data_IF_377772573534
#
_entry.id   IF_377772573534
#
_cell.length_a   1.000
_cell.length_b   1.000
_cell.length_c   1.000
_cell.angle_alpha   90.00
_cell.angle_beta   90.00
_cell.angle_gamma   90.00
#
_symmetry.space_group_name_H-M   'P 1'
#
loop_
_entity.id
_entity.type
_entity.pdbx_description
1 polymer ?
#
# COMPACT_ATOMS: atom_id res chain seq x y z
N UNK A 1 -22.18 -36.98 0.07
CA UNK A 1 -23.63 -36.31 -0.15
C UNK A 1 -24.08 -35.35 0.43
N UNK A 2 -24.25 -33.89 -0.01
CA UNK A 2 -25.62 -33.35 0.14
C UNK A 2 -24.40 -31.66 -0.35
N UNK A 3 -25.56 -31.67 -1.50
CA UNK A 3 -24.92 -30.00 -2.21
C UNK A 3 -25.77 -29.24 -1.73
N UNK A 4 -24.78 -28.19 -0.69
CA UNK A 4 -25.15 -26.80 -0.25
C UNK A 4 -25.33 -26.11 -1.60
N UNK A 5 -26.30 -25.74 -1.90
CA UNK A 5 -26.76 -24.83 -2.60
C UNK A 5 -26.35 -23.76 -2.40
N UNK A 6 -25.82 -23.03 -3.08
CA UNK A 6 -25.45 -21.30 -3.05
C UNK A 6 -26.99 -20.38 -2.87
N UNK A 7 -26.41 -20.17 -1.53
CA UNK A 7 -27.87 -19.30 -1.38
C UNK A 7 -27.45 -17.46 -1.71
N UNK A 8 -28.58 -17.61 -2.96
CA UNK A 8 -28.52 -16.12 -3.25
C UNK A 8 -28.52 -15.27 -2.35
N UNK A 9 -27.23 -14.49 -2.46
CA UNK A 9 -26.85 -13.53 -1.51
C UNK A 9 -28.31 -11.97 -1.67
N UNK A 10 -28.88 -11.93 -2.33
CA UNK A 10 -29.49 -10.96 -2.56
C UNK A 10 -30.79 -10.69 -1.65
N UNK A 11 -30.36 -9.93 -0.57
CA UNK A 11 -31.54 -9.38 0.68
C UNK A 11 -30.66 -9.48 1.81
N UNK A 12 -29.55 -9.39 2.21
CA UNK A 12 -28.78 -9.38 3.61
C UNK A 12 -28.13 -8.13 3.52
N UNK A 13 -28.30 -7.12 4.36
CA UNK A 13 -28.33 -6.25 5.04
C UNK A 13 -26.56 -6.02 4.88
N UNK A 14 -26.41 -4.65 4.17
CA UNK A 14 -24.74 -4.85 4.73
C UNK A 14 -24.37 -4.45 5.66
N UNK A 15 -23.00 -4.70 5.84
CA UNK A 15 -22.31 -5.32 7.25
C UNK A 15 -21.93 -3.40 7.36
N UNK A 16 -22.29 -3.69 8.66
CA UNK A 16 -21.74 -1.97 9.34
C UNK A 16 -20.28 -2.34 9.76
N UNK A 17 -19.35 -1.99 9.48
CA UNK A 17 -17.85 -2.08 9.47
C UNK A 17 -17.03 -1.36 10.46
N UNK A 18 -16.11 -1.65 10.95
CA UNK A 18 -15.45 -0.59 12.12
C UNK A 18 -14.10 -0.93 11.23
N UNK A 19 -13.32 -0.20 11.01
CA UNK A 19 -12.02 -0.35 10.36
C UNK A 19 -10.72 0.14 11.66
N UNK A 20 -10.30 -0.37 12.31
CA UNK A 20 -8.89 -0.03 12.60
C UNK A 20 -7.88 0.45 11.86
N UNK A 21 -7.61 1.33 11.91
CA UNK A 21 -6.59 2.00 10.90
C UNK A 21 -6.16 3.18 11.13
N UNK A 22 -5.69 3.34 12.54
CA UNK A 22 -5.03 4.85 13.32
C UNK A 22 -4.45 5.78 12.45
N UNK A 23 -3.80 5.24 11.37
CA UNK A 23 -2.93 6.16 10.74
C UNK A 23 -3.95 7.16 9.09
N UNK A 24 -5.27 6.32 9.00
CA UNK A 24 -6.09 6.98 8.42
C UNK A 24 -7.02 7.60 8.96
N UNK A 25 -7.48 7.02 10.25
CA UNK A 25 -8.97 7.72 11.56
C UNK A 25 -8.30 9.00 11.45
N UNK A 26 -6.71 9.42 11.90
CA UNK A 26 -6.69 10.88 12.32
C UNK A 26 -6.38 11.64 10.46
N UNK A 27 -6.24 11.17 9.55
CA UNK A 27 -6.19 11.46 8.45
C UNK A 27 -7.22 12.20 8.13
N UNK A 28 -7.89 12.92 8.67
CA UNK A 28 -9.30 13.88 8.45
C UNK A 28 -8.84 14.34 7.44
N UNK A 29 -9.84 14.19 6.34
CA UNK A 29 -9.76 15.29 5.06
C UNK A 29 -9.82 16.90 5.78
N UNK A 30 -8.59 17.83 5.55
CA UNK A 30 -8.84 19.03 5.62
C UNK A 30 -10.31 19.74 5.60
N UNK A 31 -11.47 19.48 6.09
CA UNK A 31 -12.69 20.05 6.35
C UNK A 31 -12.60 20.92 6.77
N UNK A 32 -12.00 22.33 5.91
CA UNK A 32 -12.28 23.73 5.92
C UNK A 32 -13.66 24.07 6.02
N UNK A 33 -14.59 23.40 7.31
CA UNK A 33 -15.61 24.22 7.30
C UNK A 33 -15.57 25.37 7.77
N UNK A 34 -16.23 26.17 6.80
CA UNK A 34 -15.72 28.02 7.12
C UNK A 34 -16.86 28.26 8.87
N UNK A 35 -17.03 26.98 9.12
CA UNK A 35 -18.38 27.09 10.44
C UNK A 35 -17.40 26.91 11.74
N UNK A 36 -15.68 26.49 11.76
CA UNK A 36 -15.56 27.05 12.52
C UNK A 36 -14.08 27.67 12.51
N UNK A 37 -15.32 29.28 12.82
CA UNK A 37 -14.57 30.49 12.91
C UNK A 37 -12.99 30.52 14.27
N UNK A 38 -12.15 30.71 13.13
CA UNK A 38 -10.47 30.30 13.82
C UNK A 38 -9.46 29.17 13.29
N UNK A 39 -10.11 28.59 12.92
CA UNK A 39 -9.20 27.44 11.98
C UNK A 39 -9.11 28.40 10.80
N UNK A 40 -8.03 28.77 10.99
CA UNK A 40 -7.00 28.80 9.45
C UNK A 40 -6.32 27.97 9.29
N UNK A 41 -7.22 27.10 7.98
CA UNK A 41 -6.08 26.06 7.25
C UNK A 41 -4.64 27.16 6.79
N UNK A 42 -3.89 26.41 7.54
CA UNK A 42 -2.54 26.96 7.35
C UNK A 42 -2.52 25.87 6.17
N UNK A 43 -1.49 26.14 4.75
CA UNK A 43 -0.79 25.07 3.86
C UNK A 43 0.40 25.09 4.58
N UNK A 44 0.89 23.51 4.26
CA UNK A 44 2.32 23.25 5.31
C UNK A 44 2.88 23.26 4.08
N UNK A 45 3.75 24.53 4.36
CA UNK A 45 5.25 24.67 3.63
C UNK A 45 7.08 24.10 4.07
N UNK A 46 6.77 23.92 5.19
CA UNK A 46 7.94 22.88 5.74
C UNK A 46 7.95 21.32 6.42
N UNK A 47 8.46 20.75 6.73
CA UNK A 47 8.83 19.31 7.17
C UNK A 47 7.75 19.10 8.64
N UNK A 48 8.45 20.76 9.68
CA UNK A 48 7.93 21.25 10.85
C UNK A 48 6.01 21.15 10.88
N UNK A 49 5.79 21.85 9.73
CA UNK A 49 4.35 21.78 9.36
C UNK A 49 3.67 20.23 9.20
N UNK A 50 4.57 19.10 8.77
CA UNK A 50 3.62 17.96 8.29
C UNK A 50 3.53 16.63 9.81
N UNK A 51 4.23 17.76 10.66
CA UNK A 51 4.19 16.86 12.09
C UNK A 51 2.73 15.99 12.98
N UNK A 52 1.98 17.08 12.51
CA UNK A 52 0.40 17.03 12.74
C UNK A 52 0.23 15.93 12.37
N UNK A 53 -0.05 15.55 11.25
CA UNK A 53 0.13 14.44 10.53
C UNK A 53 0.93 13.18 10.30
N UNK A 54 2.32 13.36 10.46
CA UNK A 54 3.14 12.74 10.82
C UNK A 54 2.40 11.40 12.48
N UNK A 55 1.84 12.19 13.38
CA UNK A 55 1.47 11.20 14.35
C UNK A 55 0.26 10.45 13.93
N UNK A 56 -0.36 10.15 12.91
CA UNK A 56 -1.20 9.36 11.95
C UNK A 56 -0.49 8.10 11.56
N UNK A 57 0.40 8.70 10.93
CA UNK A 57 1.56 7.04 10.38
C UNK A 57 2.65 7.50 9.74
N UNK A 58 3.97 6.95 10.75
CA UNK A 58 5.25 7.55 10.34
C UNK A 58 5.91 7.19 8.82
N UNK A 59 5.10 5.95 8.53
CA UNK A 59 5.48 5.73 7.27
C UNK A 59 4.19 5.94 6.42
N UNK A 60 4.40 6.64 5.23
CA UNK A 60 3.02 7.17 4.57
C UNK A 60 2.95 5.87 3.50
N UNK A 61 3.93 4.92 3.22
CA UNK A 61 2.94 3.85 2.70
C UNK A 61 1.80 2.85 3.33
N UNK A 62 1.84 3.34 4.71
CA UNK A 62 0.42 2.88 5.40
C UNK A 62 -0.65 3.24 4.98
N UNK A 63 -0.90 4.06 4.39
CA UNK A 63 -1.91 4.78 3.99
C UNK A 63 -2.45 3.78 2.87
N UNK A 64 -1.55 3.15 1.90
CA UNK A 64 -2.34 2.69 0.65
C UNK A 64 -2.70 1.18 1.03
N UNK A 65 -2.18 0.55 2.42
CA UNK A 65 -3.05 -0.94 2.36
C UNK A 65 -4.09 -0.51 3.70
N UNK A 66 -4.13 0.47 4.46
CA UNK A 66 -4.99 1.05 5.45
C UNK A 66 -6.56 1.15 5.32
N UNK A 67 -6.44 1.96 4.02
CA UNK A 67 -7.73 2.37 3.21
C UNK A 67 -8.37 0.90 2.45
N UNK A 68 -7.43 0.16 1.98
CA UNK A 68 -7.54 -1.00 1.37
C UNK A 68 -9.22 -1.90 1.56
N UNK A 69 -9.06 -2.12 2.90
CA UNK A 69 -10.33 -3.21 3.50
C UNK A 69 -11.89 -2.13 2.63
N UNK A 70 -11.71 -0.28 3.28
CA UNK A 70 -12.94 -0.06 2.97
C UNK A 70 -13.04 0.05 1.69
N UNK A 71 -12.71 0.49 0.56
CA UNK A 71 -12.57 0.28 -0.59
C UNK A 71 -13.13 -1.32 -1.43
N UNK A 72 -12.56 -2.29 -0.69
CA UNK A 72 -12.95 -3.70 -0.88
C UNK A 72 -14.34 -3.59 -0.46
N UNK A 73 -14.75 -3.64 0.87
CA UNK A 73 -16.13 -4.23 1.31
C UNK A 73 -17.31 -3.33 1.84
N UNK A 74 -17.12 -1.47 1.44
CA UNK A 74 -17.99 -0.42 2.16
C UNK A 74 -18.89 -0.06 0.42
N UNK A 75 -19.57 -0.89 -0.06
CA UNK A 75 -20.48 -0.38 -0.89
C UNK A 75 -21.22 1.25 -0.81
N UNK A 76 -21.58 1.11 0.50
CA UNK A 76 -22.06 2.71 0.78
C UNK A 76 -21.21 3.12 2.27
N UNK A 77 -20.77 4.14 2.23
CA UNK A 77 -20.11 4.96 3.42
C UNK A 77 -21.22 5.10 4.96
N UNK A 78 -22.34 4.76 3.96
CA UNK A 78 -23.05 5.18 5.34
C UNK A 78 -23.24 3.97 6.13
N UNK A 79 -22.73 3.46 7.79
CA UNK A 79 -22.52 3.23 8.92
C UNK A 79 -21.30 2.38 8.80
N UNK A 80 -20.25 2.57 8.34
CA UNK A 80 -18.71 1.85 8.28
C UNK A 80 -18.04 3.11 8.63
N UNK A 81 -17.15 3.42 9.46
CA UNK A 81 -16.33 4.26 10.06
C UNK A 81 -14.44 3.73 10.17
N UNK A 82 -14.12 4.63 10.25
CA UNK A 82 -12.47 4.47 10.48
C UNK A 82 -12.05 5.30 11.58
N UNK A 83 -11.11 4.39 12.79
CA UNK A 83 -11.12 4.92 14.28
C UNK A 83 -9.89 3.97 14.71
N UNK A 84 -9.32 4.25 16.09
CA UNK A 84 -8.73 3.63 16.84
C UNK A 84 -8.99 3.21 17.65
N UNK A 85 -9.19 1.73 18.17
CA UNK A 85 -9.42 1.29 19.08
C UNK A 85 -9.49 1.75 20.11
N UNK A 86 -8.19 1.82 20.47
CA UNK A 86 -7.75 2.28 21.99
C UNK A 86 -7.78 3.75 22.50
N UNK A 87 -8.04 4.80 21.27
CA UNK A 87 -8.84 6.07 21.71
C UNK A 87 -10.53 5.58 21.64
N UNK A 88 -11.05 4.99 21.39
CA UNK A 88 -12.47 4.91 21.23
C UNK A 88 -12.43 4.34 22.83
N UNK A 89 -12.06 3.00 23.24
CA UNK A 89 -11.75 2.40 24.49
C UNK A 89 -12.21 3.37 25.98
N UNK A 90 -10.80 4.42 25.38
CA UNK A 90 -10.71 5.50 26.55
C UNK A 90 -11.13 6.65 26.94
N UNK A 91 -12.28 6.97 25.18
CA UNK A 91 -13.51 7.50 25.59
C UNK A 91 -14.44 7.17 26.11
N UNK A 92 -14.75 5.93 26.06
CA UNK A 92 -16.31 5.17 25.91
C UNK A 92 -15.90 4.41 27.85
N UNK A 93 -14.71 4.07 28.21
CA UNK A 93 -14.60 3.26 29.12
C UNK A 93 -15.58 1.63 28.87
N UNK A 94 -16.02 1.53 30.00
CA UNK A 94 -16.91 0.47 30.65
C UNK A 94 -17.95 0.10 29.42
N UNK A 95 -18.37 0.95 28.82
CA UNK A 95 -19.74 0.68 28.07
C UNK A 95 -19.05 0.91 26.71
N UNK A 96 -17.62 0.28 26.49
CA UNK A 96 -16.87 0.04 24.93
C UNK A 96 -17.58 -0.58 24.05
N UNK A 97 -17.61 -2.26 24.91
CA UNK A 97 -18.20 -3.57 24.28
C UNK A 97 -19.43 -3.57 23.65
N UNK A 98 -20.43 -3.00 24.40
CA UNK A 98 -21.76 -3.09 24.22
C UNK A 98 -21.83 -1.49 23.10
N UNK A 99 -21.49 -0.53 23.43
CA UNK A 99 -21.34 0.72 22.23
C UNK A 99 -21.31 0.12 20.63
N UNK A 100 -19.99 -0.59 20.75
CA UNK A 100 -19.04 -1.34 19.56
C UNK A 100 -19.88 -2.35 18.83
N UNK A 101 -20.45 -3.20 19.71
CA UNK A 101 -21.52 -4.22 18.76
C UNK A 101 -22.78 -3.74 19.04
N UNK A 102 -23.14 -2.65 19.11
CA UNK A 102 -24.72 -1.86 18.47
C UNK A 102 -24.63 -1.29 17.15
N UNK A 103 -23.13 -0.67 17.07
CA UNK A 103 -22.77 0.16 16.17
C UNK A 103 -22.01 -0.49 15.17
N UNK A 104 -21.77 -1.53 15.30
CA UNK A 104 -20.50 -2.08 14.27
C UNK A 104 -21.17 -3.63 14.27
N UNK A 105 -20.95 -4.34 13.44
CA UNK A 105 -21.31 -5.69 12.93
C UNK A 105 -19.96 -7.16 12.70
N UNK A 106 -18.84 -5.96 12.47
CA UNK A 106 -17.84 -6.53 12.84
C UNK A 106 -16.24 -5.23 12.36
N UNK A 107 -15.04 -6.18 13.18
CA UNK A 107 -13.63 -5.41 13.55
C UNK A 107 -12.89 -5.67 12.13
N UNK A 108 -12.32 -5.00 10.91
CA UNK A 108 -11.24 -5.04 10.50
C UNK A 108 -9.86 -4.62 10.62
N UNK A 109 -9.00 -5.24 10.80
CA UNK A 109 -7.54 -4.67 11.16
C UNK A 109 -6.52 -4.93 10.16
N UNK A 110 -6.30 -3.58 9.49
CA UNK A 110 -5.22 -3.84 8.50
C UNK A 110 -3.90 -3.40 9.14
N UNK A 111 -3.30 -4.88 9.04
CA UNK A 111 -1.96 -4.60 9.92
C UNK A 111 -0.66 -4.61 8.38
N UNK A 112 0.26 -4.07 9.14
CA UNK A 112 1.28 -4.19 8.12
C UNK A 112 2.91 -5.28 8.84
N UNK A 113 3.84 -4.65 8.71
CA UNK A 113 5.18 -5.61 9.75
C UNK A 113 4.95 -5.41 10.85
N UNK A 114 3.80 -5.64 11.50
CA UNK A 114 4.05 -5.62 13.16
C UNK A 114 4.45 -7.11 13.90
N UNK A 115 4.77 -8.18 12.80
CA UNK A 115 5.37 -9.07 13.65
C UNK A 115 7.07 -8.83 13.71
N UNK A 116 7.91 -8.49 14.97
CA UNK A 116 8.74 -7.63 14.98
C UNK A 116 9.13 -7.58 16.31
N UNK A 117 10.47 -7.23 16.75
CA UNK A 117 11.24 -7.08 18.70
C UNK A 117 10.50 -5.62 19.07
N UNK A 118 10.67 -4.93 18.00
CA UNK A 118 10.34 -3.36 18.39
C UNK A 118 9.08 -2.94 18.45
N UNK A 119 7.81 -3.66 18.31
CA UNK A 119 6.90 -3.35 18.26
C UNK A 119 6.29 -4.00 19.23
N UNK A 120 5.36 -2.94 20.36
CA UNK A 120 4.34 -3.17 21.30
C UNK A 120 2.84 -3.11 21.07
N UNK A 121 2.62 -4.40 21.12
CA UNK A 121 1.23 -4.70 20.84
C UNK A 121 -0.18 -4.39 21.62
N UNK A 122 0.57 -3.99 23.17
CA UNK A 122 -0.36 -3.96 24.38
C UNK A 122 -1.34 -3.49 24.40
N UNK A 123 -1.56 -1.89 23.92
CA UNK A 123 -2.51 -1.33 23.45
C UNK A 123 -3.45 -1.89 22.85
N UNK A 124 -3.46 -2.28 21.66
CA UNK A 124 -4.28 -3.39 20.33
C UNK A 124 -4.84 -4.09 21.48
N UNK A 125 -4.07 -5.18 21.89
CA UNK A 125 -4.13 -6.55 22.53
C UNK A 125 -5.69 -5.81 23.46
N UNK A 126 -5.17 -4.87 24.43
CA UNK A 126 -6.21 -4.44 25.58
C UNK A 126 -7.51 -3.71 25.22
N UNK A 127 -7.42 -2.92 23.97
CA UNK A 127 -8.86 -2.80 23.91
C UNK A 127 -9.60 -4.29 23.06
N UNK A 128 -8.49 -5.00 22.21
CA UNK A 128 -9.41 -6.88 21.33
C UNK A 128 -10.06 -7.12 22.61
N UNK A 129 -9.21 -7.38 23.68
CA UNK A 129 -10.18 -8.04 25.20
C UNK A 129 -11.05 -7.58 25.17
N UNK A 130 -10.96 -6.07 25.34
CA UNK A 130 -12.35 -4.88 26.10
C UNK A 130 -13.27 -5.30 25.34
N UNK A 131 -13.35 -5.97 23.87
CA UNK A 131 -14.53 -6.25 23.17
C UNK A 131 -15.36 -7.37 23.75
N UNK A 132 -14.44 -8.27 24.35
CA UNK A 132 -15.35 -9.43 25.44
C UNK A 132 -16.16 -10.63 24.43
N UNK A 133 -15.80 -10.50 22.79
CA UNK A 133 -16.15 -11.07 22.14
C UNK A 133 -17.46 -10.86 21.65
N UNK A 134 -18.09 -10.27 22.06
CA UNK A 134 -19.36 -9.49 21.23
C UNK A 134 -19.03 -8.75 19.82
N UNK A 135 -18.40 -9.18 18.88
CA UNK A 135 -17.99 -8.35 17.61
C UNK A 135 -16.90 -9.10 17.36
N UNK A 136 -17.23 -9.64 15.78
CA UNK A 136 -15.82 -10.57 15.36
C UNK A 136 -14.52 -9.49 14.74
N UNK A 137 -13.32 -10.41 14.98
CA UNK A 137 -12.77 -9.67 14.00
C UNK A 137 -11.74 -10.35 13.19
N UNK A 138 -11.79 -9.53 12.15
CA UNK A 138 -10.82 -9.45 11.13
C UNK A 138 -9.24 -9.32 10.97
N UNK A 139 -8.33 -9.83 10.79
CA UNK A 139 -7.16 -8.89 10.57
C UNK A 139 -6.49 -9.34 9.33
N UNK A 140 -5.83 -8.31 8.64
CA UNK A 140 -5.29 -8.49 7.08
C UNK A 140 -3.97 -7.83 6.95
N UNK A 141 -3.34 -8.77 6.52
CA UNK A 141 -2.13 -8.11 5.61
C UNK A 141 -1.03 -8.04 6.89
N UNK A 142 -0.80 -8.88 7.89
CA UNK A 142 -0.34 -9.33 9.10
C UNK A 142 1.39 -9.58 8.07
N UNK A 143 2.61 -9.29 8.61
CA UNK A 143 3.27 -9.91 8.21
C UNK A 143 4.82 -9.81 9.12
N UNK A 144 5.74 -10.73 8.79
CA UNK A 144 6.92 -11.23 9.62
C UNK A 144 8.12 -10.02 9.31
N UNK A 145 8.89 -9.14 10.16
CA UNK A 145 10.13 -8.63 9.64
C UNK A 145 11.49 -8.66 10.16
N UNK A 146 12.00 -9.79 9.10
CA UNK A 146 13.23 -9.89 9.54
C UNK A 146 13.24 -10.99 10.43
N UNK A 147 14.39 -12.01 10.61
CA UNK A 147 14.37 -13.26 11.15
C UNK A 147 15.05 -13.16 12.32
N UNK A 148 13.50 -13.33 13.19
CA UNK A 148 13.56 -12.92 14.54
C UNK A 148 13.02 -14.56 15.06
N UNK A 149 13.01 -14.87 16.31
CA UNK A 149 12.50 -15.44 17.43
C UNK A 149 11.53 -15.00 17.97
N UNK A 150 10.69 -16.06 18.20
CA UNK A 150 9.17 -15.29 19.06
C UNK A 150 9.28 -14.69 20.28
N UNK A 151 10.70 -15.55 20.80
CA UNK A 151 11.52 -14.86 22.13
C UNK A 151 12.09 -13.70 22.11
N UNK A 152 12.27 -13.47 20.86
CA UNK A 152 12.84 -11.77 20.87
C UNK A 152 11.41 -10.61 20.68
N UNK A 153 10.43 -11.37 21.10
CA UNK A 153 9.30 -10.02 20.57
C UNK A 153 9.20 -9.39 22.37
N UNK A 154 8.72 -8.41 21.67
CA UNK A 154 8.09 -7.77 23.29
C UNK A 154 6.63 -8.91 23.60
N UNK A 155 6.51 -8.63 24.82
CA UNK A 155 5.78 -9.61 25.56
C UNK A 155 4.29 -9.30 24.98
N UNK A 156 3.76 -7.96 25.42
CA UNK A 156 2.67 -7.48 24.04
C UNK A 156 2.08 -7.94 22.99
N UNK A 157 3.44 -7.98 22.33
CA UNK A 157 3.65 -8.15 20.96
C UNK A 157 3.29 -9.85 20.83
N UNK A 158 3.50 -10.57 21.47
CA UNK A 158 3.79 -11.97 21.56
C UNK A 158 2.50 -12.36 21.87
N UNK A 159 1.42 -12.14 22.81
CA UNK A 159 0.10 -12.04 23.54
C UNK A 159 -0.50 -11.25 22.24
N UNK A 160 -0.49 -10.43 21.31
CA UNK A 160 -1.35 -10.36 20.36
C UNK A 160 -1.36 -10.67 19.45
N UNK A 161 -0.46 -11.54 19.06
CA UNK A 161 -0.62 -12.40 17.91
C UNK A 161 -0.78 -13.65 18.33
N UNK A 162 -0.63 -14.21 19.77
CA UNK A 162 -1.24 -15.55 20.38
C UNK A 162 -2.81 -15.26 20.21
N UNK A 163 -3.56 -13.86 20.58
CA UNK A 163 -4.70 -14.07 20.85
C UNK A 163 -5.52 -13.42 18.92
N UNK A 164 -4.38 -12.86 18.17
CA UNK A 164 -4.74 -13.01 17.09
C UNK A 164 -5.22 -14.20 16.91
N UNK A 165 -4.36 -15.63 16.48
CA UNK A 165 -4.52 -16.52 16.17
C UNK A 165 -5.51 -17.60 17.12
N UNK A 166 -6.04 -17.27 18.25
CA UNK A 166 -6.89 -17.77 18.96
C UNK A 166 -8.18 -17.19 18.55
N UNK A 167 -8.21 -16.21 18.92
CA UNK A 167 -9.84 -15.18 18.51
C UNK A 167 -10.12 -14.71 17.27
N UNK A 168 -9.31 -14.52 16.44
CA UNK A 168 -9.72 -13.93 15.08
C UNK A 168 -10.38 -14.71 14.01
N UNK A 169 -11.89 -14.38 13.74
CA UNK A 169 -12.15 -14.96 12.89
C UNK A 169 -11.52 -15.49 11.10
N UNK A 170 -10.61 -14.34 11.36
CA UNK A 170 -9.72 -14.31 9.94
C UNK A 170 -8.15 -14.18 10.23
N UNK A 171 -7.33 -14.29 10.21
CA UNK A 171 -6.81 -14.32 10.43
C UNK A 171 -4.89 -14.31 9.46
N UNK A 172 -5.54 -12.90 8.40
CA UNK A 172 -4.87 -13.03 7.10
C UNK A 172 -3.28 -12.51 7.48
N UNK A 173 -1.94 -13.44 7.04
CA UNK A 173 -0.99 -12.93 6.80
C UNK A 173 -0.37 -12.76 4.92
N UNK A 174 0.65 -12.08 4.92
CA UNK A 174 1.25 -11.77 3.74
C UNK A 174 1.88 -12.76 2.65
N UNK A 175 2.11 -13.59 3.61
CA UNK A 175 2.85 -14.81 2.18
C UNK A 175 2.72 -15.98 3.05
N UNK A 176 3.71 -17.34 3.06
CA UNK A 176 4.37 -18.25 3.13
C UNK A 176 5.14 -18.59 4.24
N UNK A 177 6.23 -17.30 4.26
CA UNK A 177 7.14 -17.25 5.13
C UNK A 177 6.34 -16.09 6.61
N UNK A 178 5.62 -16.26 6.86
CA UNK A 178 5.24 -15.18 7.70
C UNK A 178 4.15 -16.60 8.39
N UNK A 179 3.38 -17.09 7.58
CA UNK A 179 2.40 -18.29 8.03
C UNK A 179 3.71 -19.52 8.27
N UNK A 180 4.79 -20.14 8.08
CA UNK A 180 5.32 -21.10 8.51
C UNK A 180 6.23 -20.37 9.49
N UNK A 181 6.64 -19.37 9.53
CA UNK A 181 6.98 -18.35 11.40
C UNK A 181 6.30 -18.86 11.93
N UNK A 182 4.92 -18.46 11.86
CA UNK A 182 3.53 -18.60 12.53
C UNK A 182 3.61 -20.11 13.16
N UNK A 183 3.25 -20.98 12.59
CA UNK A 183 3.31 -22.61 12.52
C UNK A 183 4.45 -22.94 13.61
N UNK A 184 5.24 -22.77 12.92
CA UNK A 184 6.44 -23.25 13.69
C UNK A 184 6.87 -22.66 15.33
N UNK A 185 6.23 -21.72 15.56
CA UNK A 185 5.93 -21.15 16.64
C UNK A 185 4.67 -21.33 17.68
N UNK A 186 3.55 -22.40 16.95
CA UNK A 186 2.46 -23.07 17.65
C UNK A 186 1.21 -22.35 17.45
N UNK A 187 1.69 -21.61 16.08
CA UNK A 187 0.42 -20.47 15.77
C UNK A 187 -0.61 -21.12 14.28
N UNK A 188 -1.48 -21.56 14.58
CA UNK A 188 -2.04 -22.49 12.98
C UNK A 188 -3.06 -21.99 12.16
N UNK A 189 -3.72 -21.03 13.07
CA UNK A 189 -4.97 -20.53 12.40
C UNK A 189 -4.89 -19.08 11.41
N UNK A 190 -3.15 -18.92 10.62
CA UNK A 190 -2.68 -18.24 10.20
C UNK A 190 -3.44 -18.37 8.65
N UNK A 191 -4.57 -17.32 7.63
CA UNK A 191 -4.75 -17.73 6.07
C UNK A 191 -3.48 -17.05 5.71
N UNK A 192 -3.06 -17.23 3.93
CA UNK A 192 -1.97 -16.74 3.44
C UNK A 192 -3.24 -15.86 2.67
N UNK A 193 -2.98 -14.60 2.54
CA UNK A 193 -4.14 -13.78 2.03
C UNK A 193 -3.35 -12.73 1.14
N UNK A 194 -1.92 -12.36 1.25
CA UNK A 194 -1.40 -11.13 0.87
C UNK A 194 -1.58 -10.24 1.99
N UNK A 195 -1.15 -8.89 1.00
CA UNK A 195 -1.61 -7.51 1.02
C UNK A 195 -3.00 -6.97 0.88
N UNK A 196 -4.06 -6.50 1.32
CA UNK A 196 -5.05 -6.22 1.16
C UNK A 196 -5.30 -4.98 -0.25
N UNK A 197 -3.93 -4.27 0.08
CA UNK A 197 -3.83 -3.11 -0.99
C UNK A 197 -4.11 -3.46 -2.50
N UNK A 198 -3.25 -4.76 -2.67
CA UNK A 198 -3.63 -5.27 -3.95
C UNK A 198 -4.88 -5.52 -4.56
N UNK A 199 -5.92 -5.75 -3.97
CA UNK A 199 -7.30 -6.24 -4.28
C UNK A 199 -8.11 -5.20 -4.12
N UNK A 200 -7.67 -4.02 -3.78
CA UNK A 200 -8.63 -2.44 -3.76
C UNK A 200 -9.00 -1.53 -5.09
N UNK A 201 -8.08 -1.94 -6.22
CA UNK A 201 -7.77 -1.91 -7.71
C UNK A 201 -7.75 -2.82 -8.65
N UNK A 202 -8.81 -4.17 -9.18
CA UNK A 202 -8.47 -5.24 -9.36
C UNK A 202 -8.59 -5.03 -10.99
N UNK A 203 -9.06 -3.90 -11.20
CA UNK A 203 -9.20 -3.42 -12.90
C UNK A 203 -8.06 -2.86 -13.53
N UNK A 204 -7.22 -1.87 -12.82
CA UNK A 204 -6.49 -1.49 -12.87
C UNK A 204 -5.02 -2.56 -13.05
N UNK A 205 -4.90 -3.40 -11.98
CA UNK A 205 -3.80 -4.36 -11.55
C UNK A 205 -4.00 -5.40 -12.85
N UNK A 206 -5.22 -5.67 -13.37
CA UNK A 206 -5.72 -6.75 -15.09
C UNK A 206 -5.04 -6.26 -15.94
N UNK A 207 -5.54 -4.87 -15.94
CA UNK A 207 -4.94 -3.69 -17.53
C UNK A 207 -3.94 -3.30 -17.50
N UNK A 208 -2.96 -3.91 -16.40
CA UNK A 208 -1.54 -3.16 -16.69
C UNK A 208 -0.99 -3.59 -17.98
N UNK A 209 -0.50 -3.01 -18.93
CA UNK A 209 0.75 -2.95 -19.77
C UNK A 209 1.95 -2.12 -20.18
N UNK A 210 2.83 -3.43 -19.61
CA UNK A 210 4.58 -2.95 -19.62
C UNK A 210 5.17 -2.24 -21.27
N UNK A 211 4.59 -2.08 -22.86
CA UNK A 211 4.48 -1.81 -23.88
C UNK A 211 5.20 -0.71 -23.91
N UNK A 212 4.29 0.12 -23.21
CA UNK A 212 4.89 1.72 -23.32
C UNK A 212 6.29 2.30 -22.65
N UNK A 213 6.45 1.84 -21.21
CA UNK A 213 7.77 1.63 -20.91
C UNK A 213 8.97 1.20 -21.25
N UNK A 214 8.29 -0.25 -22.08
CA UNK A 214 9.13 -0.97 -23.09
C UNK A 214 9.97 0.18 -24.38
N UNK A 215 9.07 0.66 -24.81
CA UNK A 215 9.09 1.50 -26.12
C UNK A 215 9.42 2.85 -26.11
N UNK A 216 9.58 2.86 -24.94
CA UNK A 216 10.90 4.39 -24.42
C UNK A 216 12.60 4.01 -23.49
N UNK A 217 12.48 2.77 -23.14
CA UNK A 217 13.71 2.28 -22.90
C UNK A 217 14.17 3.08 -22.17
N UNK A 218 15.39 3.45 -22.51
CA UNK A 218 16.16 4.39 -21.82
C UNK A 218 14.94 5.89 -21.43
N UNK A 219 14.33 6.30 -22.26
CA UNK A 219 13.85 7.26 -21.93
C UNK A 219 12.55 7.72 -21.03
N UNK A 220 12.07 6.21 -20.07
CA UNK A 220 10.93 5.98 -19.60
C UNK A 220 11.21 6.84 -18.50
N UNK A 221 9.91 7.71 -18.04
CA UNK A 221 9.81 8.33 -16.44
C UNK A 221 9.48 7.58 -15.68
N UNK A 222 10.31 6.94 -14.99
CA UNK A 222 10.75 6.37 -13.72
C UNK A 222 9.99 6.98 -12.18
N UNK A 223 9.01 6.51 -11.28
CA UNK A 223 8.43 6.87 -9.75
C UNK A 223 9.11 5.51 -8.94
N UNK A 224 9.82 6.36 -8.11
CA UNK A 224 10.95 5.11 -7.43
C UNK A 224 10.63 5.84 -6.04
N UNK A 225 10.73 4.90 -5.16
CA UNK A 225 10.56 5.41 -3.33
C UNK A 225 11.62 3.93 -3.07
N UNK A 226 12.59 4.45 -1.62
CA UNK A 226 13.43 3.66 -1.49
C UNK A 226 13.77 3.93 0.48
N UNK A 227 15.71 4.44 0.73
CA UNK A 227 15.60 4.50 1.69
C UNK A 227 16.24 5.77 1.98
N UNK A 228 16.08 6.63 1.58
CA UNK A 228 17.05 7.74 1.63
C UNK A 228 16.49 8.70 2.49
N UNK A 229 17.53 7.79 3.93
CA UNK A 229 17.10 8.05 5.62
C UNK A 229 18.45 8.60 5.53
N UNK A 230 18.26 9.87 6.82
CA UNK A 230 19.73 10.25 7.29
C UNK A 230 19.64 9.50 8.67
N UNK A 231 21.00 8.80 9.03
CA UNK A 231 21.27 8.10 9.75
C UNK A 231 23.12 8.68 10.29
N UNK A 232 23.27 9.25 11.24
CA UNK A 232 24.12 9.64 11.63
C UNK A 232 25.39 10.84 10.62
N UNK A 233 24.04 11.39 10.47
CA UNK A 233 24.55 12.41 9.61
C UNK A 233 25.18 12.51 7.96
N UNK A 234 25.08 10.86 7.64
CA UNK A 234 25.00 10.79 6.42
C UNK A 234 23.51 10.10 6.05
N UNK A 235 23.75 9.60 4.86
CA UNK A 235 22.26 8.34 4.05
C UNK A 235 22.66 7.57 4.14
N UNK A 236 22.07 6.79 5.08
CA UNK A 236 21.73 5.41 4.56
C UNK A 236 22.76 4.33 3.76
N UNK A 237 23.29 3.71 3.70
CA UNK A 237 24.32 2.66 2.68
C UNK A 237 22.92 2.34 1.45
N UNK A 238 21.91 1.82 1.87
CA UNK A 238 20.63 1.43 1.11
C UNK A 238 20.27 2.25 -0.34
N UNK A 239 20.19 3.62 0.46
CA UNK A 239 19.39 5.11 -0.05
C UNK A 239 20.65 5.33 -1.08
N UNK A 240 22.17 5.65 -0.49
CA UNK A 240 23.24 5.91 -1.01
C UNK A 240 23.02 4.48 -2.41
N UNK A 241 23.14 3.08 -2.25
CA UNK A 241 23.09 2.41 -3.42
C UNK A 241 21.74 2.84 -4.22
N UNK A 242 20.42 3.11 -3.84
CA UNK A 242 19.66 3.49 -5.06
C UNK A 242 19.72 4.04 -5.88
N UNK A 243 20.51 5.29 -5.18
CA UNK A 243 20.94 6.71 -5.61
C UNK A 243 21.43 6.71 -6.89
N UNK A 244 22.61 5.45 -6.45
CA UNK A 244 23.48 5.44 -7.57
C UNK A 244 23.13 4.41 -9.10
N UNK A 245 21.96 3.50 -8.32
CA UNK A 245 21.54 2.71 -9.68
C UNK A 245 20.64 3.64 -10.51
N UNK A 246 20.02 5.17 -9.91
CA UNK A 246 19.35 5.66 -10.79
C UNK A 246 20.38 6.94 -11.56
N UNK A 247 21.36 7.41 -11.21
CA UNK A 247 22.08 7.79 -11.69
C UNK A 247 22.07 8.46 -13.06
N UNK A 248 21.28 7.94 -13.82
CA UNK A 248 21.85 7.86 -15.57
C UNK A 248 19.98 7.73 -16.31
N UNK A 249 19.04 7.80 -14.70
CA UNK A 249 17.84 7.56 -15.14
C UNK A 249 17.42 8.66 -14.56
N UNK A 250 15.88 8.77 -15.69
CA UNK A 250 14.81 10.20 -15.37
C UNK A 250 13.73 10.18 -14.22
N UNK A 251 13.72 10.16 -13.29
CA UNK A 251 13.28 9.58 -11.84
C UNK A 251 12.92 10.88 -11.26
N UNK A 252 11.60 10.38 -10.39
CA UNK A 252 11.43 11.27 -9.20
C UNK A 252 10.99 10.17 -8.13
N UNK A 253 10.93 10.47 -6.93
CA UNK A 253 11.28 9.65 -5.52
C UNK A 253 10.14 10.38 -4.94
N UNK A 254 10.05 9.21 -4.10
CA UNK A 254 8.37 9.57 -3.04
C UNK A 254 9.24 8.77 -1.80
N UNK A 255 8.94 9.82 -1.32
CA UNK A 255 9.56 10.18 0.47
C UNK A 255 8.34 9.48 1.22
N UNK A 256 8.32 8.70 2.11
CA UNK A 256 7.48 7.90 3.32
C UNK A 256 7.66 8.09 4.58
N UNK A 257 8.79 7.86 5.42
CA UNK A 257 9.07 8.26 6.40
C UNK A 257 10.63 9.09 6.42
N UNK A 258 11.34 8.90 5.60
CA UNK A 258 12.67 9.82 5.42
C UNK A 258 12.73 10.93 5.93
N UNK A 259 11.47 11.89 5.49
CA UNK A 259 11.67 13.56 6.14
C UNK A 259 12.07 13.81 7.09
N UNK A 260 11.77 12.83 8.14
CA UNK A 260 11.54 12.80 9.88
C UNK A 260 13.15 13.08 10.06
N UNK A 261 13.84 12.40 9.36
CA UNK A 261 15.42 12.47 10.06
C UNK A 261 16.07 13.73 9.20
N UNK A 262 14.97 14.39 8.66
CA UNK A 262 15.94 15.82 7.78
C UNK A 262 16.51 17.08 8.79
N UNK A 263 16.31 16.77 9.83
CA UNK A 263 15.78 17.92 11.29
C UNK A 263 16.59 19.04 10.92
N UNK A 264 17.61 19.54 10.56
CA UNK A 264 18.00 20.52 9.76
C UNK A 264 17.21 21.25 9.02
N UNK A 265 16.70 20.71 8.13
CA UNK A 265 15.34 21.38 6.98
C UNK A 265 14.11 21.60 7.44
N UNK A 266 13.65 21.12 8.87
CA UNK A 266 12.17 20.75 9.48
C UNK A 266 11.80 22.27 9.86
N UNK A 267 12.41 23.07 10.15
CA UNK A 267 12.05 24.42 9.73
C UNK A 267 11.91 25.40 8.98
N UNK A 268 12.66 24.79 8.13
CA UNK A 268 12.57 25.25 6.48
C UNK A 268 11.35 25.63 5.97
N UNK A 269 10.82 26.68 5.79
CA UNK A 269 10.06 27.71 4.93
C UNK A 269 9.83 27.57 3.52
N UNK A 270 8.93 26.98 2.80
CA UNK A 270 8.90 26.83 1.50
C UNK A 270 9.53 25.66 0.63
N UNK A 271 9.99 24.92 1.82
CA UNK A 271 10.94 23.62 1.35
C UNK A 271 9.57 22.65 0.70
N UNK A 272 8.77 22.37 1.13
CA UNK A 272 7.48 22.04 0.84
C UNK A 272 6.51 22.41 0.31
N UNK A 273 5.60 21.98 -0.32
CA UNK A 273 4.67 22.73 -1.47
C UNK A 273 3.11 21.35 -1.56
N UNK A 274 2.54 21.84 -0.31
CA UNK A 274 1.12 21.03 -0.15
C UNK A 274 0.32 21.07 -1.19
N UNK A 275 0.73 21.46 -2.19
CA UNK A 275 -0.77 22.09 -3.23
C UNK A 275 -0.45 21.22 -4.50
N UNK A 276 0.86 20.30 -4.76
CA UNK A 276 1.45 19.63 -5.41
C UNK A 276 1.88 18.43 -4.98
N UNK A 277 1.94 18.32 -3.35
CA UNK A 277 2.26 17.21 -2.99
C UNK A 277 4.20 17.29 -3.03
N UNK A 278 4.97 18.45 -3.55
CA UNK A 278 6.47 17.99 -3.57
C UNK A 278 7.14 19.01 -3.07
N UNK A 279 8.48 18.19 -2.76
CA UNK A 279 9.68 18.80 -2.20
C UNK A 279 10.51 20.27 -3.18
N UNK A 280 11.02 21.03 -2.59
CA UNK A 280 11.60 21.79 -3.76
C UNK A 280 13.10 20.75 -3.79
N UNK A 281 13.15 20.41 -5.59
CA UNK A 281 14.25 19.01 -5.53
C UNK A 281 15.73 20.28 -5.81
N UNK A 282 15.79 21.30 -6.00
CA UNK A 282 17.17 21.76 -6.14
C UNK A 282 17.76 22.06 -4.31
N UNK A 283 16.35 22.42 -4.00
CA UNK A 283 17.37 22.19 -2.17
C UNK A 283 17.55 21.20 -1.68
N UNK A 284 16.74 19.95 -1.93
CA UNK A 284 16.95 18.95 -1.61
C UNK A 284 18.39 18.39 -2.46
N UNK A 285 18.11 18.51 -3.36
CA UNK A 285 19.56 17.36 -4.37
C UNK A 285 21.19 17.98 -3.75
N UNK A 286 20.95 19.00 -3.52
CA UNK A 286 22.04 19.87 -2.92
C UNK A 286 22.18 19.37 -1.22
N UNK A 287 21.69 19.41 -0.78
CA UNK A 287 21.83 19.33 0.89
C UNK A 287 21.66 17.59 0.97
N UNK A 288 20.67 16.56 0.47
CA UNK A 288 21.15 15.27 0.55
C UNK A 288 22.18 14.70 -0.35
N UNK A 289 23.00 15.58 -1.52
CA UNK A 289 24.20 15.01 -1.88
C UNK A 289 25.38 15.13 -1.21
N UNK A 290 25.33 16.48 -0.50
CA UNK A 290 26.47 16.72 0.38
C UNK A 290 26.62 14.96 1.39
N UNK A 291 25.45 14.58 1.82
CA UNK A 291 25.63 13.70 2.74
C UNK A 291 25.51 12.11 2.07
N UNK A 292 25.31 12.60 0.69
CA UNK A 292 25.53 11.08 -0.01
C UNK A 292 26.85 11.03 -0.89
N UNK A 293 27.71 11.73 -0.46
CA UNK A 293 29.37 11.92 -1.49
C UNK A 293 29.16 12.11 -2.68
N UNK A 294 28.18 12.37 -3.51
CA UNK A 294 27.85 13.34 -4.66
C UNK A 294 25.54 13.57 -5.00
N UNK A 295 25.94 13.91 -6.08
CA UNK A 295 25.03 14.97 -6.50
C UNK A 295 23.68 13.10 -6.53
N UNK A 296 22.17 13.59 -5.82
CA UNK A 296 21.05 12.98 -6.30
C UNK A 296 20.90 13.09 -7.43
N UNK A 297 19.99 11.36 -8.14
CA UNK A 297 19.64 11.89 -9.63
C UNK A 297 18.35 12.67 -9.78
N UNK A 298 17.62 12.52 -8.85
CA UNK A 298 15.96 12.95 -8.70
C UNK A 298 15.48 13.97 -9.14
N UNK A 299 14.41 13.90 -9.96
CA UNK A 299 14.06 15.35 -10.97
C UNK A 299 13.31 15.71 -9.87
N UNK A 300 12.10 15.03 -9.02
CA UNK A 300 10.80 15.53 -7.96
C UNK A 300 11.64 14.72 -6.87
N UNK A 301 11.13 15.60 -5.93
CA UNK A 301 10.40 14.68 -4.16
C UNK A 301 9.24 14.69 -3.64
N UNK A 302 8.29 13.86 -4.07
CA UNK A 302 7.15 13.91 -3.55
C UNK A 302 6.92 13.32 -1.86
N UNK A 303 5.89 13.77 -1.52
CA UNK A 303 5.47 13.35 -0.59
C UNK A 303 3.79 13.70 0.17
N UNK A 304 3.62 12.32 0.05
CA UNK A 304 1.79 12.72 -0.13
C UNK A 304 0.89 11.75 1.49
N UNK A 305 0.06 12.99 1.82
CA UNK A 305 -0.60 12.74 2.86
C UNK A 305 -1.99 12.00 2.70
N UNK A 306 -2.60 11.45 0.98
CA UNK A 306 -3.31 10.87 0.26
C UNK A 306 -3.02 10.08 -0.44
N UNK A 307 -3.42 8.61 -0.33
CA UNK A 307 -3.27 7.98 -1.48
C UNK A 307 -4.00 8.11 -2.46
N UNK A 308 -5.13 8.66 -2.92
CA UNK A 308 -5.52 9.41 -4.38
C UNK A 308 -4.52 10.50 -4.67
N UNK A 309 -3.89 11.22 -4.08
CA UNK A 309 -2.98 12.35 -4.83
C UNK A 309 -1.51 11.00 -5.41
N UNK A 310 -1.33 10.30 -4.44
CA UNK A 310 0.02 9.37 -4.77
C UNK A 310 -0.52 8.54 -6.37
N UNK A 311 -1.39 7.87 -6.53
CA UNK A 311 -2.04 7.34 -7.48
C UNK A 311 -1.80 8.61 -8.57
N UNK A 312 -2.50 9.40 -8.75
CA UNK A 312 -2.63 10.86 -9.23
C UNK A 312 -1.34 10.78 -9.93
N UNK A 313 -0.46 11.02 -8.98
CA UNK A 313 1.29 11.71 -8.93
C UNK A 313 1.56 9.82 -10.19
N UNK A 314 1.52 9.02 -9.83
CA UNK A 314 1.86 7.45 -10.67
C UNK A 314 1.68 7.98 -12.05
N UNK A 315 0.61 8.66 -12.74
CA UNK A 315 0.00 8.37 -13.89
C UNK A 315 1.24 9.40 -14.88
N UNK A 316 1.95 10.37 -14.39
CA UNK A 316 2.80 11.06 -14.50
C UNK A 316 4.16 9.94 -15.16
N UNK A 317 4.09 8.92 -14.85
CA UNK A 317 5.04 8.20 -15.24
C UNK A 317 4.86 6.82 -15.95
N UNK A 318 6.26 6.22 -16.47
CA UNK A 318 5.56 4.83 -17.39
C UNK A 318 6.03 3.28 -16.33
N UNK A 319 6.53 3.91 -15.46
CA UNK A 319 6.80 2.67 -14.32
C UNK A 319 7.49 2.61 -13.40
N UNK A 320 6.60 2.58 -12.35
CA UNK A 320 7.52 2.07 -11.14
C UNK A 320 8.54 1.56 -10.90
N UNK A 321 9.96 1.91 -10.18
CA UNK A 321 11.08 0.67 -9.34
C UNK A 321 11.83 1.31 -8.59
N UNK A 322 11.74 0.60 -7.41
CA UNK A 322 11.54 0.71 -5.68
C UNK A 322 11.54 -0.16 -5.17
N UNK A 323 12.42 0.17 -3.99
CA UNK A 323 12.44 -1.34 -2.85
C UNK A 323 11.33 -1.12 -1.70
N UNK A 324 10.07 0.03 -1.85
CA UNK A 324 9.45 0.69 -0.97
C UNK A 324 7.68 0.02 -1.42
N UNK A 325 7.73 -1.39 -0.87
CA UNK A 325 6.44 -2.16 -1.71
C UNK A 325 5.22 -1.21 -1.47
N UNK A 326 4.91 -0.27 -0.92
CA UNK A 326 3.19 0.12 -0.93
C UNK A 326 3.66 1.66 -2.33
N UNK A 327 4.90 2.03 -2.36
CA UNK A 327 5.04 2.71 -3.41
C UNK A 327 4.72 1.92 -5.05
N UNK A 328 5.06 0.61 -4.85
CA UNK A 328 4.74 0.39 -6.56
C UNK A 328 3.09 0.01 -5.96
N UNK A 329 2.97 -0.48 -4.89
CA UNK A 329 1.06 -0.78 -4.89
C UNK A 329 0.50 0.40 -5.53
N UNK A 330 0.81 1.72 -5.15
CA UNK A 330 0.46 2.98 -5.21
C UNK A 330 0.33 3.29 -7.29
N UNK A 331 1.10 2.76 -7.45
CA UNK A 331 1.28 2.64 -8.96
C UNK A 331 0.64 1.62 -9.52
N UNK A 332 -0.02 0.25 -9.45
CA UNK A 332 -0.25 -0.71 -9.52
C UNK A 332 -1.74 -0.34 -9.58
N UNK A 333 -2.53 0.23 -8.79
CA UNK A 333 -3.73 0.66 -8.37
C UNK A 333 -3.86 1.73 -8.88
N UNK A 334 -3.28 2.71 -9.85
CA UNK A 334 -3.14 3.48 -10.78
C UNK A 334 -3.23 2.92 -12.12
N UNK A 335 -2.64 1.89 -12.50
CA UNK A 335 -2.73 1.41 -13.63
C UNK A 335 -1.19 1.26 -14.15
N UNK A 336 -0.51 2.18 -13.56
CA UNK A 336 1.21 1.81 -13.89
C UNK A 336 1.98 0.86 -13.32
N UNK A 337 2.26 0.17 -14.30
CA UNK A 337 3.51 -1.32 -13.98
C UNK A 337 4.49 -0.85 -12.99
N UNK A 338 5.00 -2.07 -12.53
CA UNK A 338 5.92 -1.56 -11.14
C UNK A 338 7.08 -2.87 -11.03
N UNK A 339 8.03 -2.58 -10.87
CA UNK A 339 9.17 -3.40 -10.68
C UNK A 339 10.01 -3.42 -9.50
N UNK A 340 9.76 -4.54 -8.19
CA UNK A 340 10.09 -3.83 -7.20
C UNK A 340 11.70 -4.48 -6.91
N UNK A 341 12.15 -3.59 -5.86
CA UNK A 341 13.72 -3.99 -5.82
C UNK A 341 13.53 -4.64 -4.42
N UNK A 342 14.19 -6.02 -4.48
CA UNK A 342 14.05 -6.68 -3.34
C UNK A 342 15.36 -6.16 -2.92
N UNK A 343 15.00 -6.19 -1.45
CA UNK A 343 16.03 -5.71 -0.49
C UNK A 343 15.70 -6.89 1.01
N UNK A 344 14.86 -6.88 1.67
CA UNK A 344 14.52 -7.98 2.10
C UNK A 344 13.30 -9.00 2.17
N UNK A 345 13.47 -9.59 2.92
CA UNK A 345 12.46 -10.65 3.13
C UNK A 345 10.85 -10.44 2.96
N UNK A 346 10.26 -8.92 3.40
CA UNK A 346 9.26 -8.32 3.17
C UNK A 346 9.18 -8.15 1.49
N UNK A 347 9.62 -7.75 1.23
CA UNK A 347 9.12 -7.21 -0.20
C UNK A 347 9.07 -8.75 -1.25
N UNK A 348 10.18 -9.16 -0.84
CA UNK A 348 10.71 -10.44 -1.10
C UNK A 348 9.07 -11.34 -1.39
N UNK A 349 8.79 -11.89 -0.35
CA UNK A 349 7.54 -12.47 0.32
C UNK A 349 6.47 -11.98 -0.44
N UNK A 350 6.25 -10.57 -0.40
CA UNK A 350 4.58 -10.07 -1.16
C UNK A 350 4.87 -10.23 -2.85
N UNK A 351 5.98 -9.78 -3.84
CA UNK A 351 6.09 -10.42 -4.35
C UNK A 351 6.10 -11.06 -5.27
N UNK A 352 6.79 -12.27 -4.32
CA UNK A 352 6.56 -13.78 -4.94
C UNK A 352 5.04 -14.02 -4.68
N UNK A 353 4.20 -13.46 -3.30
CA UNK A 353 2.66 -14.20 -3.26
C UNK A 353 2.07 -13.44 -4.87
N UNK A 354 1.89 -12.77 -5.40
CA UNK A 354 1.55 -12.42 -6.27
C UNK A 354 1.99 -12.22 -8.03
N UNK A 355 3.29 -12.90 -8.00
CA UNK A 355 4.13 -13.21 -8.96
C UNK A 355 4.52 -11.80 -9.50
N UNK A 356 4.82 -10.74 -8.76
CA UNK A 356 4.95 -9.69 -9.35
C UNK A 356 6.73 -9.22 -9.59
N UNK A 357 7.21 -8.45 -10.45
CA UNK A 357 7.95 -8.65 -11.39
C UNK A 357 9.04 -7.83 -10.37
N UNK A 358 10.29 -8.41 -9.87
CA UNK A 358 11.49 -8.24 -8.84
C UNK A 358 12.67 -8.60 -8.86
N UNK A 359 13.47 -7.59 -8.57
CA UNK A 359 15.11 -8.31 -8.95
C UNK A 359 15.65 -7.23 -7.88
N UNK A 360 16.92 -7.32 -7.37
CA UNK A 360 17.81 -6.65 -6.76
C UNK A 360 18.27 -5.53 -7.09
N UNK A 361 18.22 -4.52 -5.84
CA UNK A 361 18.73 -2.91 -6.49
C UNK A 361 20.24 -3.20 -7.36
N UNK A 362 21.18 -4.50 -7.08
CA UNK A 362 22.26 -4.11 -7.34
C UNK A 362 22.66 -5.42 -8.61
N UNK A 363 21.22 -5.96 -9.32
CA UNK A 363 20.96 -6.67 -10.44
C UNK A 363 20.33 -5.54 -11.20
N UNK A 364 19.47 -4.59 -10.97
CA UNK A 364 19.01 -3.66 -11.40
C UNK A 364 20.17 -2.49 -12.00
N UNK A 365 20.84 -2.15 -11.21
CA UNK A 365 22.12 -1.20 -11.49
C UNK A 365 22.92 -1.92 -12.68
N UNK A 366 23.49 -2.82 -12.68
CA UNK A 366 24.18 -3.74 -13.65
C UNK A 366 23.68 -4.05 -15.07
N UNK A 367 22.08 -4.08 -14.75
CA UNK A 367 21.46 -4.52 -16.08
C UNK A 367 20.64 -3.30 -16.92
N UNK A 368 20.59 -2.38 -16.14
CA UNK A 368 19.87 -1.29 -16.79
C UNK A 368 18.78 -0.98 -17.18
N UNK A 369 17.96 0.16 -17.07
CA UNK A 369 16.85 0.81 -17.54
C UNK A 369 16.20 -0.01 -18.83
N UNK A 370 16.92 -0.42 -19.64
CA UNK A 370 16.33 -0.50 -20.90
C UNK A 370 16.06 -2.46 -20.89
N UNK A 371 17.45 -2.57 -20.09
CA UNK A 371 17.43 -4.25 -20.58
C UNK A 371 16.31 -4.98 -18.87
N UNK A 372 16.16 -4.24 -18.42
CA UNK A 372 15.14 -4.44 -17.41
C UNK A 372 14.16 -4.08 -17.77
N UNK A 373 13.68 -2.97 -18.35
CA UNK A 373 11.92 -3.16 -19.16
C UNK A 373 11.78 -3.87 -19.59
N UNK A 374 13.01 -4.48 -20.53
CA UNK A 374 12.59 -5.46 -21.74
C UNK A 374 12.05 -7.02 -20.65
N UNK A 375 12.90 -7.39 -19.80
CA UNK A 375 12.54 -9.04 -19.13
C UNK A 375 11.56 -8.73 -18.83
N UNK A 376 11.43 -7.59 -17.55
CA UNK A 376 10.17 -7.91 -16.06
C UNK A 376 9.28 -7.11 -16.65
N UNK A 377 9.03 -6.60 -18.00
CA UNK A 377 7.47 -6.20 -18.47
C UNK A 377 7.36 -6.99 -19.85
N UNK A 378 7.54 -8.09 -20.19
CA UNK A 378 7.32 -8.79 -20.92
C UNK A 378 5.89 -9.18 -21.15
N UNK A 379 5.33 -9.07 -21.91
CA UNK A 379 4.07 -9.86 -22.37
C UNK A 379 4.11 -11.76 -21.13
N UNK A 380 4.83 -12.15 -21.60
CA UNK A 380 4.93 -13.44 -20.64
C UNK A 380 4.23 -12.98 -19.55
N UNK A 381 5.74 -12.11 -18.85
CA UNK A 381 6.15 -11.76 -17.29
C UNK A 381 4.82 -11.48 -16.73
N UNK A 382 4.44 -10.67 -18.01
CA UNK A 382 2.95 -9.47 -17.26
C UNK A 382 1.61 -10.31 -17.61
N UNK A 383 1.54 -11.32 -18.20
CA UNK A 383 0.47 -12.59 -18.08
C UNK A 383 0.65 -13.55 -16.90
N UNK A 384 1.52 -13.76 -16.59
CA UNK A 384 2.34 -14.98 -15.75
C UNK A 384 1.58 -14.24 -14.54
N UNK A 385 1.85 -12.70 -13.95
CA UNK A 385 1.51 -12.06 -12.69
C UNK A 385 0.42 -12.01 -12.99
N UNK A 386 -0.63 -11.59 -14.08
CA UNK A 386 -2.00 -11.02 -14.13
C UNK A 386 -2.81 -12.86 -13.81
N UNK A 387 -2.50 -13.90 -14.22
CA UNK A 387 -3.01 -15.45 -13.99
C UNK A 387 -2.41 -15.47 -12.32
N UNK A 388 -1.66 -15.56 -11.90
CA UNK A 388 -1.60 -15.71 -10.34
C UNK A 388 -2.47 -14.39 -9.15
N UNK A 389 -2.46 -13.39 -9.80
CA UNK A 389 -3.04 -12.21 -9.25
C UNK A 389 -4.91 -12.91 -9.32
N UNK A 390 -4.85 -13.21 -10.44
CA UNK A 390 -6.24 -13.84 -10.36
C UNK A 390 -7.09 -14.92 -9.65
N UNK A 391 -5.70 -15.47 -9.42
CA UNK A 391 -6.04 -17.06 -8.58
C UNK A 391 -6.05 -16.33 -6.64
N UNK A 392 -5.49 -15.18 -6.67
CA UNK A 392 -5.23 -15.30 -5.18
C UNK A 392 -6.11 -13.92 -4.69
N UNK A 393 -6.68 -13.27 -5.91
CA UNK A 393 -8.13 -12.59 -5.74
C UNK A 393 -8.95 -13.64 -5.31
N UNK A 394 -9.19 -14.69 -6.03
CA UNK A 394 -10.12 -15.45 -5.75
C UNK A 394 -10.29 -16.12 -4.43
N UNK A 395 -8.72 -16.64 -4.39
CA UNK A 395 -8.61 -17.46 -2.72
C UNK A 395 -9.10 -15.91 -1.77
N UNK A 396 -8.34 -15.11 -1.96
CA UNK A 396 -8.72 -13.98 -1.31
C UNK A 396 -10.24 -13.62 -0.93
N UNK A 397 -11.23 -14.02 -1.45
CA UNK A 397 -12.82 -13.94 -1.99
C UNK A 397 -13.58 -14.44 -0.78
N UNK A 398 -12.57 -15.92 -1.07
CA UNK A 398 -13.21 -17.21 -1.04
C UNK A 398 -13.27 -16.89 1.06
N UNK A 399 -12.27 -16.75 1.08
CA UNK A 399 -11.97 -16.86 2.67
C UNK A 399 -12.60 -15.46 3.05
N UNK A 400 -12.77 -14.20 2.61
CA UNK A 400 -13.29 -13.42 3.02
C UNK A 400 -15.24 -13.35 3.00
N UNK A 401 -15.38 -14.17 2.28
CA UNK A 401 -16.99 -14.20 2.67
C UNK A 401 -17.18 -15.78 3.23
N UNK A 402 -16.26 -16.64 3.55
CA UNK A 402 -16.64 -17.55 5.21
C UNK A 402 -17.23 -16.49 5.85
N UNK A 403 -17.11 -15.39 6.13
CA UNK A 403 -17.54 -14.62 7.30
C UNK A 403 -18.38 -13.67 7.24
N UNK A 404 -18.70 -13.41 5.81
CA UNK A 404 -20.17 -12.48 5.37
C UNK A 404 -19.46 -11.49 4.56
N UNK A 405 -17.98 -11.05 4.76
CA UNK A 405 -17.37 -10.24 3.93
C UNK A 405 -17.74 -10.12 2.52
N UNK A 406 -18.60 -9.32 1.69
CA UNK A 406 -18.66 -9.33 0.38
C UNK A 406 -17.76 -8.33 -0.19
N UNK A 407 -17.24 -8.39 -1.69
CA UNK A 407 -16.97 -6.96 -2.54
C UNK A 407 -17.60 -6.03 -2.56
N UNK A 408 -17.45 -4.91 -2.51
CA UNK A 408 -17.86 -3.87 -2.93
C UNK A 408 -18.00 -3.94 -4.43
N UNK A 409 -17.31 -4.63 -5.09
CA UNK A 409 -16.60 -4.66 -6.59
C UNK A 409 -17.32 -5.74 -6.89
N UNK A 410 -18.80 -5.79 -7.16
CA UNK A 410 -19.25 -7.07 -8.07
C UNK A 410 -18.33 -7.95 -9.11
N UNK A 411 -18.06 -7.55 -9.69
CA UNK A 411 -17.04 -7.82 -11.51
C UNK A 411 -15.75 -7.70 -11.11
N UNK A 412 -15.11 -8.86 -10.35
CA UNK A 412 -13.55 -9.25 -11.17
C UNK A 412 -13.60 -10.64 -11.93
N UNK A 413 -14.90 -10.36 -12.45
CA UNK A 413 -14.37 -10.90 -14.12
C UNK A 413 -13.43 -9.83 -14.75
N UNK A 414 -12.60 -9.54 -14.81
CA UNK A 414 -11.63 -8.89 -15.78
C UNK A 414 -12.53 -9.23 -17.23
N UNK A 415 -12.93 -8.33 -18.05
CA UNK A 415 -13.31 -9.09 -19.30
C UNK A 415 -12.34 -9.29 -20.00
N UNK A 416 -12.16 -10.48 -20.93
CA UNK A 416 -10.92 -11.37 -21.78
C UNK A 416 -10.93 -9.98 -22.54
N UNK A 417 -9.50 -9.43 -22.32
CA UNK A 417 -9.24 -7.97 -23.60
C UNK A 417 -9.44 -9.08 -24.95
N UNK A 418 -10.53 -8.31 -25.68
CA UNK A 418 -11.00 -8.79 -27.24
C UNK A 418 -9.66 -9.00 -27.45
N UNK A 419 -9.03 -9.92 -28.45
CA UNK A 419 -7.53 -9.28 -29.58
C UNK A 419 -7.80 -8.38 -29.74
N UNK A 420 -6.40 -7.17 -29.33
CA UNK A 420 -6.37 -6.38 -30.32
C UNK A 420 -6.88 -6.40 -31.64
N UNK A 421 -7.67 -5.50 -31.86
CA UNK A 421 -8.30 -5.43 -33.57
C UNK A 421 -7.07 -5.15 -34.62
N UNK A 422 -6.93 -6.13 -35.21
CA UNK A 422 -5.84 -6.04 -36.37
C UNK A 422 -5.74 -4.09 -36.98
N UNK A 423 -4.19 -4.09 -36.74
CA UNK A 423 -4.13 -2.35 -37.41
C UNK A 423 -4.95 -2.45 -38.48
N UNK A 424 -5.97 -1.05 -38.56
CA UNK A 424 -6.89 -0.78 -39.89
C UNK A 424 -5.67 -0.49 -40.82
N UNK A 425 -5.59 -1.31 -41.73
CA UNK A 425 -4.97 -0.74 -42.80
C UNK A 425 -5.25 1.00 -42.93
N UNK A 426 -4.02 1.82 -43.36
CA UNK A 426 -3.85 2.60 -43.57
C UNK A 426 -4.51 4.04 -44.83
N UNK A 427 -4.54 2.73 -45.88
CA UNK A 427 -6.06 2.97 -47.18
C UNK A 427 -7.70 2.85 -46.34
N UNK A 428 -7.71 2.33 -45.67
CA UNK A 428 -9.22 1.79 -45.03
C UNK A 428 -9.43 3.29 -44.05
N UNK A 429 -8.40 3.94 -42.87
CA UNK A 429 -8.15 5.22 -42.86
C UNK A 429 -8.83 6.36 -43.47
N UNK A 430 -7.92 6.18 -44.11
CA UNK A 430 -8.04 7.36 -45.53
C UNK A 430 -9.22 7.56 -46.02
N UNK A 431 -10.15 6.36 -46.46
CA UNK A 431 -11.67 6.20 -47.08
C UNK A 431 -12.48 6.74 -45.89
N UNK A 432 -12.41 5.94 -44.78
CA UNK A 432 -13.17 6.59 -43.42
C UNK A 432 -13.24 8.60 -43.61
N UNK A 433 -11.98 9.00 -43.07
CA UNK A 433 -11.41 10.30 -43.30
C UNK A 433 -12.08 10.82 -44.65
N UNK A 434 -11.66 10.31 -45.82
CA UNK A 434 -12.77 10.82 -46.63
C UNK A 434 -14.50 10.88 -46.94
N UNK A 435 -15.05 10.24 -46.35
CA UNK A 435 -16.24 10.27 -46.05
C UNK A 435 -16.87 11.24 -45.20
N UNK A 436 -15.84 11.76 -44.77
CA UNK A 436 -15.98 12.50 -43.18
C UNK A 436 -16.74 14.60 -43.50
N UNK A 437 -15.94 14.25 -45.08
CA UNK A 437 -15.50 15.55 -45.99
C UNK A 437 -16.49 15.84 -47.26
N UNK A 438 -17.29 14.47 -47.11
CA UNK A 438 -18.71 14.57 -48.22
C UNK A 438 -20.31 14.80 -47.49
#
# INVERSE_FOLDING_TARGET
MMGRQAATLAGLKPLRLFFHAPGIAAHRPKLSLPLITGAQTTTTDSIAGLYPNHMLTGNRGNIIHAEAPAKIFTKSPGGSTYGNLAEILQLIGADFATRMSRSFDMVIISMANFIRPDHDGTRLLSSLKALEDKIPVVVLGCGLQGNHKLSDMMPGNAALIEWFNQNAVIFGVRGEKTANWLHDNGFKNADVLGCPSLYAYPHSIMGLDGSSARAKGAAAEVMTAGYVKIANGAIAPRGVELARAFRKISASYVFQDEPWSFEELAQMRGLYNEGNNEFRADLLNDWLGQRAGGTLPFKRYYYFNEAGAWRHAALRHDVYIGDRFHGGVAALQAGVPAIFLSHDNRVAELTEHFGLPHLTTKAFARKGLPAVLEEYLSPEVMQAMKTLYRQRSREFFEVTARVGLTPAIQDLQVPEMAPAAPPVPFRQKMRRLARRFR
#
